data_IF_869189375618
#
_entry.id   IF_869189375618
#
_cell.length_a   1.000
_cell.length_b   1.000
_cell.length_c   1.000
_cell.angle_alpha   90.00
_cell.angle_beta   90.00
_cell.angle_gamma   90.00
#
_symmetry.space_group_name_H-M   'P 1'
#
loop_
_entity.id
_entity.type
_entity.pdbx_description
1 polymer ?
#
# COMPACT_ATOMS: atom_id res chain seq x y z
N UNK A 1 -9.06 -62.65 18.89
CA UNK A 1 -7.84 -62.65 18.49
C UNK A 1 -7.49 -64.34 18.41
N UNK A 2 -6.82 -65.13 17.70
CA UNK A 2 -5.46 -64.21 17.27
C UNK A 2 -5.33 -64.52 15.39
N UNK A 3 -4.61 -64.13 14.43
CA UNK A 3 -2.97 -63.04 14.73
C UNK A 3 -2.95 -62.41 13.62
N UNK A 4 -2.00 -61.01 13.99
CA UNK A 4 -1.40 -60.24 12.97
C UNK A 4 -0.53 -60.80 11.98
N UNK A 5 -0.27 -60.91 10.84
CA UNK A 5 0.94 -60.48 10.13
C UNK A 5 1.65 -59.46 9.38
N UNK A 6 2.73 -59.09 9.62
CA UNK A 6 3.02 -57.58 9.32
C UNK A 6 4.03 -57.67 7.68
N UNK A 7 3.32 -57.04 7.19
CA UNK A 7 3.88 -57.13 5.38
C UNK A 7 4.37 -55.38 5.33
N UNK A 8 5.62 -55.11 5.81
CA UNK A 8 5.71 -53.59 5.30
C UNK A 8 6.30 -53.41 4.28
N UNK A 9 5.52 -52.50 3.21
CA UNK A 9 6.03 -51.68 1.77
C UNK A 9 6.13 -50.50 2.03
N UNK A 10 7.13 -50.39 2.44
CA UNK A 10 9.09 -48.77 1.82
C UNK A 10 7.73 -47.88 1.04
N UNK A 11 8.13 -46.88 1.79
CA UNK A 11 7.90 -45.17 1.77
C UNK A 11 9.17 -44.85 0.94
N UNK A 12 8.73 -44.41 -0.62
CA UNK A 12 9.91 -43.82 -1.03
C UNK A 12 10.82 -42.79 -0.40
N UNK A 13 11.73 -42.72 -0.13
CA UNK A 13 12.70 -41.82 0.16
C UNK A 13 13.02 -40.58 -0.87
N UNK A 14 12.43 -39.32 -0.28
CA UNK A 14 12.46 -38.05 -1.65
C UNK A 14 13.93 -37.53 -1.24
N UNK A 15 14.81 -38.18 -1.92
CA UNK A 15 16.42 -37.80 -2.17
C UNK A 15 16.66 -36.35 -2.04
N UNK A 16 17.08 -35.53 -1.44
CA UNK A 16 17.30 -34.08 -1.22
C UNK A 16 18.49 -33.84 -3.02
N UNK A 17 17.39 -33.28 -3.50
CA UNK A 17 18.17 -33.14 -4.75
C UNK A 17 17.90 -31.34 -5.28
N UNK A 18 19.19 -30.72 -5.35
CA UNK A 18 19.19 -29.62 -5.45
C UNK A 18 18.75 -29.36 -6.87
N UNK A 19 18.31 -27.98 -7.57
CA UNK A 19 17.26 -27.23 -8.28
C UNK A 19 16.08 -27.53 -8.65
N UNK A 20 15.69 -26.20 -8.65
CA UNK A 20 14.24 -25.32 -9.00
C UNK A 20 14.00 -24.31 -8.17
N UNK A 21 14.80 -23.51 -8.90
CA UNK A 21 14.50 -21.93 -8.66
C UNK A 21 13.76 -21.23 -10.05
N UNK A 22 13.83 -21.77 -10.57
CA UNK A 22 13.67 -21.04 -12.21
C UNK A 22 11.82 -20.95 -12.66
N UNK A 23 11.24 -22.05 -12.00
CA UNK A 23 9.75 -21.88 -12.06
C UNK A 23 8.59 -22.06 -10.89
N UNK A 24 8.61 -20.92 -10.13
CA UNK A 24 7.50 -20.85 -9.75
C UNK A 24 6.14 -20.17 -10.30
N UNK A 25 4.90 -20.96 -10.23
CA UNK A 25 3.82 -20.70 -11.22
C UNK A 25 3.16 -19.33 -11.23
N UNK A 26 2.89 -19.00 -12.18
CA UNK A 26 3.12 -17.25 -12.63
C UNK A 26 1.95 -16.86 -11.40
N UNK A 27 0.65 -17.40 -10.83
CA UNK A 27 0.23 -16.56 -9.74
C UNK A 27 0.55 -16.84 -8.16
N UNK A 28 2.02 -17.29 -8.12
CA UNK A 28 2.82 -17.37 -6.72
C UNK A 28 3.37 -15.77 -7.14
N UNK A 29 4.18 -15.64 -8.13
CA UNK A 29 4.89 -14.78 -7.93
C UNK A 29 3.82 -13.39 -8.63
N UNK A 30 3.17 -13.10 -9.14
CA UNK A 30 2.66 -12.22 -9.15
C UNK A 30 1.84 -11.67 -7.62
N UNK A 31 1.22 -12.72 -6.73
CA UNK A 31 0.97 -12.37 -5.34
C UNK A 31 1.85 -11.92 -4.61
N UNK A 32 3.47 -12.38 -4.62
CA UNK A 32 4.44 -11.98 -4.33
C UNK A 32 5.20 -10.44 -4.74
N UNK A 33 4.67 -9.75 -5.84
CA UNK A 33 5.10 -8.48 -5.96
C UNK A 33 3.86 -7.47 -5.50
N UNK A 34 2.56 -8.48 -5.61
CA UNK A 34 1.69 -7.24 -5.28
C UNK A 34 1.33 -7.41 -3.40
N UNK A 35 2.25 -8.08 -3.14
CA UNK A 35 2.09 -8.33 -1.25
C UNK A 35 3.60 -7.50 -1.16
N UNK A 36 4.46 -7.41 -2.08
CA UNK A 36 5.91 -6.59 -1.43
C UNK A 36 5.61 -5.09 -1.49
N UNK A 37 4.67 -4.92 -2.88
CA UNK A 37 4.04 -3.24 -3.15
C UNK A 37 3.36 -3.07 -1.90
N UNK A 38 2.54 -3.72 -1.59
CA UNK A 38 1.98 -3.31 -0.74
C UNK A 38 2.25 -3.16 0.66
N UNK A 39 2.97 -4.06 1.06
CA UNK A 39 3.88 -3.80 2.70
C UNK A 39 4.69 -2.76 2.40
N UNK A 40 5.74 -2.37 1.41
CA UNK A 40 6.36 -1.14 1.59
C UNK A 40 5.55 0.00 1.67
N UNK A 41 4.10 0.15 0.84
CA UNK A 41 3.29 1.51 1.01
C UNK A 41 2.59 1.58 2.32
N UNK A 42 2.70 0.15 2.88
CA UNK A 42 2.05 0.58 3.54
C UNK A 42 3.01 1.22 5.49
N UNK A 43 4.37 -0.07 5.33
CA UNK A 43 4.75 1.34 5.73
C UNK A 43 5.31 2.72 5.93
N UNK A 44 5.44 3.17 4.37
CA UNK A 44 5.20 4.73 4.14
C UNK A 44 4.22 5.20 4.95
N UNK A 45 2.81 4.72 4.90
CA UNK A 45 1.52 5.46 5.45
C UNK A 45 1.55 5.09 6.89
N UNK A 46 2.08 4.53 7.50
CA UNK A 46 2.17 4.00 8.84
C UNK A 46 3.06 5.08 9.68
N UNK A 47 4.55 5.78 8.58
CA UNK A 47 5.03 6.77 8.70
C UNK A 47 4.69 8.19 8.96
N UNK A 48 4.18 8.03 7.82
CA UNK A 48 3.27 9.48 7.80
C UNK A 48 2.16 9.85 8.74
N UNK A 49 1.57 8.69 9.65
CA UNK A 49 0.03 8.68 10.39
C UNK A 49 0.98 8.84 11.53
N UNK A 50 2.12 8.45 11.67
CA UNK A 50 3.00 8.60 12.86
C UNK A 50 3.42 9.99 13.44
N UNK A 51 3.90 10.70 12.38
CA UNK A 51 3.91 12.22 12.20
C UNK A 51 3.04 12.89 12.08
N UNK A 52 2.26 13.07 13.73
CA UNK A 52 1.18 13.72 13.86
C UNK A 52 1.47 15.03 13.90
N UNK A 53 2.68 16.09 13.61
CA UNK A 53 2.44 17.25 13.95
C UNK A 53 2.72 17.71 12.35
N UNK A 54 2.53 16.99 11.21
CA UNK A 54 1.90 17.38 10.16
C UNK A 54 0.50 16.23 9.41
N UNK A 55 0.40 14.85 10.33
CA UNK A 55 -0.89 14.37 9.77
C UNK A 55 -2.17 14.56 10.58
N UNK A 56 -1.55 15.63 11.48
CA UNK A 56 -3.07 15.09 12.37
C UNK A 56 -4.76 15.17 11.68
N UNK A 57 -4.86 16.36 10.49
CA UNK A 57 -6.23 16.56 10.29
C UNK A 57 -6.56 15.71 9.38
N UNK A 58 -5.34 14.84 8.48
CA UNK A 58 -5.84 13.68 7.26
C UNK A 58 -5.54 12.70 7.78
N UNK A 59 -5.79 12.35 9.33
CA UNK A 59 -5.56 10.66 9.58
C UNK A 59 -7.03 9.81 9.29
N UNK A 60 -8.36 10.64 9.05
CA UNK A 60 -9.78 10.28 8.40
C UNK A 60 -10.28 11.27 7.71
N UNK A 61 -11.55 10.51 7.24
CA UNK A 61 -12.43 10.97 6.31
C UNK A 61 -12.94 12.70 6.92
N UNK A 62 -12.84 13.66 6.20
CA UNK A 62 -13.61 14.77 6.88
C UNK A 62 -14.89 14.70 6.74
N UNK A 63 -15.10 14.89 8.24
CA UNK A 63 -16.79 14.97 8.88
C UNK A 63 -17.59 16.33 8.80
N UNK A 64 -19.24 15.85 7.94
CA UNK A 64 -20.02 17.30 8.17
C UNK A 64 -19.94 18.35 9.31
N UNK A 65 -19.85 17.30 10.45
CA UNK A 65 -19.51 18.39 11.45
C UNK A 65 -18.61 19.14 11.70
N UNK A 66 -17.33 19.03 10.92
CA UNK A 66 -16.28 19.72 10.86
C UNK A 66 -16.20 20.68 9.56
N UNK A 67 -16.99 20.21 8.76
CA UNK A 67 -16.85 20.85 7.87
C UNK A 67 -18.35 20.58 7.12
N UNK A 68 -19.24 21.23 7.38
CA UNK A 68 -20.39 20.95 6.84
C UNK A 68 -20.91 21.20 5.12
N UNK A 69 -20.46 21.85 4.44
CA UNK A 69 -20.16 22.05 2.95
C UNK A 69 -19.06 21.63 2.44
N UNK A 70 -18.45 20.67 3.06
CA UNK A 70 -17.14 19.98 2.44
C UNK A 70 -17.47 19.17 1.30
N UNK A 71 -18.28 17.93 0.98
CA UNK A 71 -18.79 17.16 0.00
C UNK A 71 -19.85 17.81 -1.12
N UNK A 72 -20.09 19.23 -0.75
CA UNK A 72 -20.48 20.03 -1.75
C UNK A 72 -19.60 20.74 -2.52
N UNK A 73 -18.31 20.64 -1.98
CA UNK A 73 -17.45 21.40 -2.60
C UNK A 73 -16.03 20.23 -3.25
N UNK A 74 -15.82 19.57 -2.66
CA UNK A 74 -14.67 18.52 -2.78
C UNK A 74 -15.57 17.50 -3.14
N UNK A 75 -15.18 16.70 -4.65
CA UNK A 75 -15.69 15.46 -5.12
C UNK A 75 -15.15 14.81 -4.92
N UNK A 76 -13.77 14.34 -4.89
CA UNK A 76 -13.21 13.12 -4.58
C UNK A 76 -12.31 13.21 -2.97
N UNK A 77 -13.01 13.01 -2.24
CA UNK A 77 -12.48 12.74 -0.89
C UNK A 77 -11.62 11.80 -0.38
N UNK A 78 -9.97 12.22 0.14
CA UNK A 78 -9.44 11.52 0.57
C UNK A 78 -8.63 11.69 1.74
N UNK A 79 -8.02 10.70 2.40
CA UNK A 79 -7.73 10.52 3.79
C UNK A 79 -6.46 9.46 3.66
N UNK A 80 -5.22 9.62 4.56
CA UNK A 80 -4.70 8.57 5.16
C UNK A 80 -5.53 7.52 5.53
N UNK A 81 -6.30 7.28 6.38
CA UNK A 81 -7.18 5.87 5.72
C UNK A 81 -7.91 4.89 5.45
N UNK A 82 -8.44 6.20 4.38
CA UNK A 82 -8.70 5.72 3.29
C UNK A 82 -7.33 4.69 2.36
N UNK A 83 -6.58 5.55 2.42
CA UNK A 83 -5.36 5.40 1.41
C UNK A 83 -4.83 3.63 2.01
N UNK A 84 -4.62 3.70 3.53
CA UNK A 84 -3.97 2.54 3.89
C UNK A 84 -5.25 1.61 3.57
N UNK A 85 -6.19 1.26 3.55
CA UNK A 85 -7.33 0.40 3.66
C UNK A 85 -6.72 0.25 1.80
N UNK A 86 -6.75 1.02 0.94
CA UNK A 86 -6.49 0.64 -0.68
C UNK A 86 -4.85 -0.36 -0.55
N UNK A 87 -4.26 0.64 0.20
CA UNK A 87 -2.93 -0.84 0.53
C UNK A 87 -3.04 -1.65 0.86
N UNK A 88 -4.19 -1.95 1.92
CA UNK A 88 -4.08 -3.57 1.94
C UNK A 88 -5.08 -4.37 1.80
N UNK A 89 -5.79 -3.93 0.73
CA UNK A 89 -6.20 -4.70 -0.56
C UNK A 89 -5.46 -4.41 -1.94
N UNK A 90 -4.42 -4.49 -1.53
CA UNK A 90 -3.84 -4.42 -2.91
C UNK A 90 -3.93 -3.22 -4.20
N UNK A 91 -4.74 -2.39 -4.27
CA UNK A 91 -5.71 -1.79 -5.03
C UNK A 91 -4.56 -1.17 -5.98
N UNK A 92 -3.51 -0.66 -5.20
CA UNK A 92 -2.47 0.23 -6.41
C UNK A 92 -1.25 -1.53 -6.77
N UNK A 93 -0.84 -0.90 -7.78
CA UNK A 93 0.11 -1.50 -8.98
C UNK A 93 1.16 -0.99 -9.38
N UNK A 94 1.35 0.49 -8.83
CA UNK A 94 2.03 1.31 -8.70
C UNK A 94 1.70 2.70 -7.57
N UNK A 95 3.28 3.01 -7.42
CA UNK A 95 3.50 3.80 -6.58
C UNK A 95 2.85 5.38 -6.75
N UNK A 96 3.05 5.69 -8.40
CA UNK A 96 2.22 6.74 -8.51
C UNK A 96 0.75 6.97 -8.06
N UNK A 97 0.59 5.70 -8.57
CA UNK A 97 -1.06 5.70 -8.16
C UNK A 97 -1.71 5.92 -6.26
N UNK A 98 -0.36 5.23 -5.82
CA UNK A 98 -0.49 5.41 -4.76
C UNK A 98 -0.30 7.56 -3.96
N UNK A 99 0.99 7.80 -4.99
CA UNK A 99 1.49 8.83 -4.63
C UNK A 99 -0.01 10.03 -4.91
N UNK A 100 -0.50 9.71 -6.00
CA UNK A 100 -1.89 10.27 -6.53
C UNK A 100 -2.98 10.27 -5.94
N UNK A 101 -3.03 9.70 -4.64
CA UNK A 101 -4.10 9.35 -3.78
C UNK A 101 -3.43 10.57 -2.53
N UNK A 102 -2.27 10.22 -2.54
CA UNK A 102 -1.82 11.47 -1.79
C UNK A 102 -1.71 12.81 -1.70
N UNK A 103 -1.56 13.21 -2.97
CA UNK A 103 -1.74 14.67 -4.18
C UNK A 103 -3.23 14.83 -4.01
N UNK A 104 -3.77 13.93 -3.77
CA UNK A 104 -5.96 13.97 -3.77
C UNK A 104 -5.40 15.22 -2.50
N UNK A 105 -5.44 14.41 -1.58
CA UNK A 105 -5.47 15.10 0.10
C UNK A 105 -5.00 16.50 -0.07
N UNK A 106 -3.95 16.76 -0.18
CA UNK A 106 -2.94 18.50 -1.11
C UNK A 106 -4.36 18.90 -1.36
N UNK A 107 -4.62 18.78 -2.77
CA UNK A 107 -5.48 18.86 -3.50
C UNK A 107 -6.68 19.55 -2.95
N UNK A 108 -7.34 18.77 -2.04
CA UNK A 108 -8.63 18.87 -1.59
C UNK A 108 -8.15 19.55 -0.16
N UNK A 109 -7.25 19.98 -0.02
CA UNK A 109 -6.81 20.93 1.95
C UNK A 109 -6.53 22.24 0.48
N UNK A 110 -6.07 22.75 -0.53
CA UNK A 110 -6.22 23.72 -1.26
C UNK A 110 -7.63 24.48 -1.71
N UNK A 111 -8.15 23.31 -2.22
CA UNK A 111 -9.53 23.83 -2.84
C UNK A 111 -10.66 23.98 -1.73
N UNK A 112 -10.60 23.15 -0.70
CA UNK A 112 -11.20 23.91 0.61
C UNK A 112 -11.23 25.11 1.13
N UNK A 113 -9.38 24.75 1.78
CA UNK A 113 -9.03 25.93 2.84
C UNK A 113 -8.49 26.95 2.28
N UNK A 114 -8.58 26.99 1.27
CA UNK A 114 -7.82 28.19 0.32
C UNK A 114 -8.73 29.91 0.87
N UNK A 115 -8.06 30.77 1.50
CA UNK A 115 -9.06 32.05 1.90
C UNK A 115 -9.73 31.52 3.18
N UNK A 116 -10.12 30.54 3.50
CA UNK A 116 -10.66 29.65 4.96
C UNK A 116 -10.16 29.57 6.26
N UNK A 117 -9.33 28.59 5.96
CA UNK A 117 -7.95 28.11 6.94
C UNK A 117 -6.68 28.43 5.99
N UNK A 118 -5.89 29.18 6.11
CA UNK A 118 -4.44 29.40 5.31
C UNK A 118 -3.95 28.13 6.03
N UNK A 119 -3.71 27.94 7.61
CA UNK A 119 -2.70 26.91 8.17
C UNK A 119 -2.89 25.22 7.54
N UNK A 120 -3.97 25.39 6.80
CA UNK A 120 -4.38 23.55 6.60
C UNK A 120 -3.49 23.84 5.26
N UNK A 121 -3.28 24.02 4.30
CA UNK A 121 -2.73 23.36 3.28
C UNK A 121 -1.36 23.34 3.13
N UNK A 122 -0.31 24.52 3.93
CA UNK A 122 1.00 23.94 4.20
C UNK A 122 1.38 22.71 4.96
N UNK A 123 -0.01 22.57 5.68
CA UNK A 123 -0.01 20.90 6.55
C UNK A 123 0.01 19.61 5.21
N UNK A 124 -0.54 19.82 4.34
CA UNK A 124 -0.91 19.02 3.61
C UNK A 124 0.47 18.81 2.61
N UNK A 125 0.84 19.87 2.22
CA UNK A 125 1.96 20.23 1.35
C UNK A 125 3.24 19.36 1.81
N UNK A 126 3.52 19.72 3.19
CA UNK A 126 4.27 18.85 3.98
C UNK A 126 4.13 17.85 3.85
N UNK A 127 3.10 17.10 4.13
CA UNK A 127 2.57 15.57 4.27
C UNK A 127 2.88 14.71 2.72
N UNK A 128 2.90 15.78 1.72
CA UNK A 128 2.88 15.29 0.74
C UNK A 128 4.29 15.22 0.29
N UNK A 129 5.65 16.27 0.55
CA UNK A 129 6.52 16.08 0.67
C UNK A 129 7.48 15.24 1.42
N UNK A 130 6.87 14.63 2.77
CA UNK A 130 7.47 13.62 3.61
C UNK A 130 6.61 12.43 2.56
N UNK A 131 5.64 12.24 2.30
CA UNK A 131 5.61 10.89 1.25
C UNK A 131 6.74 10.50 0.09
N UNK A 132 6.85 11.97 -0.82
CA UNK A 132 8.01 11.89 -1.86
C UNK A 132 8.90 11.54 -1.12
N UNK A 133 9.72 12.14 -0.25
CA UNK A 133 10.81 11.75 0.11
C UNK A 133 11.19 10.49 0.78
N UNK A 134 9.66 9.74 1.27
CA UNK A 134 9.55 8.16 1.83
C UNK A 134 9.72 7.03 0.45
N UNK A 135 8.74 7.61 -0.22
CA UNK A 135 8.67 6.89 -1.86
C UNK A 135 10.23 6.63 -2.38
N UNK A 136 11.12 7.87 -2.40
CA UNK A 136 12.54 8.30 -2.94
C UNK A 136 13.21 6.69 -1.98
N UNK A 137 13.23 6.71 -0.85
CA UNK A 137 14.36 6.20 0.29
C UNK A 137 14.04 4.47 -0.40
N UNK A 138 12.52 3.88 -0.40
CA UNK A 138 12.20 3.24 -1.38
C UNK A 138 12.42 3.00 -2.37
N UNK A 139 13.13 3.63 -3.30
CA UNK A 139 12.99 3.62 -4.75
C UNK A 139 13.20 2.06 -5.35
N UNK A 140 14.25 1.72 -4.67
CA UNK A 140 14.57 0.04 -5.43
C UNK A 140 13.32 -1.25 -4.99
N UNK A 141 13.30 -1.02 -3.73
CA UNK A 141 12.69 -1.69 -3.63
C UNK A 141 10.75 -1.52 -4.21
N UNK A 142 10.70 -1.10 -4.45
CA UNK A 142 9.16 -0.47 -5.36
C UNK A 142 9.74 -0.67 -6.44
N UNK A 143 10.71 -0.23 -7.08
CA UNK A 143 11.13 -1.12 -8.55
C UNK A 143 10.74 -2.50 -9.01
N UNK A 144 11.33 -3.03 -8.13
CA UNK A 144 11.84 -4.39 -8.03
C UNK A 144 9.99 -5.32 -7.71
N UNK A 145 9.58 -4.52 -7.25
CA UNK A 145 8.26 -4.80 -6.41
C UNK A 145 7.08 -4.59 -7.71
N UNK A 146 7.55 -3.49 -8.68
CA UNK A 146 6.58 -2.71 -9.61
C UNK A 146 6.73 -4.03 -10.83
N UNK A 147 8.20 -4.27 -11.44
CA UNK A 147 8.46 -4.99 -12.44
C UNK A 147 7.79 -6.61 -12.28
N UNK A 148 7.65 -7.15 -10.82
CA UNK A 148 7.25 -8.17 -10.69
C UNK A 148 5.44 -8.32 -10.77
N UNK A 149 5.42 -7.33 -10.60
CA UNK A 149 3.48 -7.14 -11.22
C UNK A 149 3.54 -6.85 -13.07
N UNK A 150 4.33 -6.20 -13.66
CA UNK A 150 4.43 -6.14 -14.93
C UNK A 150 4.42 -6.28 -16.02
N UNK A 151 5.44 -7.30 -15.27
CA UNK A 151 6.27 -8.56 -16.08
C UNK A 151 5.37 -9.47 -17.38
N UNK A 152 3.85 -9.20 -16.84
CA UNK A 152 2.84 -9.92 -17.40
C UNK A 152 1.65 -8.96 -17.92
N UNK A 153 1.52 -8.30 -17.95
CA UNK A 153 0.82 -7.18 -19.00
C UNK A 153 0.86 -7.32 -20.24
N UNK A 154 1.68 -8.15 -20.73
CA UNK A 154 2.19 -8.11 -22.32
C UNK A 154 2.79 -10.23 -22.61
#
# INVERSE_FOLDING_TARGET
>A
MPERDRGAKRRPVVELGRYGAEHAPATKRRRGGEVGLANILERVVDTLKDRLDVSYLFLKPVSKKEAPDYLDIIKRPMDLSTIREKVRKMEYKHREEFRHDMWQITYNAHLYNDGRNPGIPPLADQLLELCDYLLKEHNYSLSEAEAGIESREH
#
